data_IF_899744832788
#
_entry.id   IF_899744832788
#
_cell.length_a   1.000
_cell.length_b   1.000
_cell.length_c   1.000
_cell.angle_alpha   90.00
_cell.angle_beta   90.00
_cell.angle_gamma   90.00
#
_symmetry.space_group_name_H-M   'P 1'
#
loop_
_entity.id
_entity.type
_entity.pdbx_description
1 polymer ?
#
# COMPACT_ATOMS: atom_id res chain seq x y z
N UNK A 1 -0.33 -8.60 8.90
CA UNK A 1 -0.30 -9.28 7.77
C UNK A 1 1.17 -8.70 6.93
N UNK A 2 2.24 -10.28 6.52
CA UNK A 2 3.16 -9.26 6.05
C UNK A 2 3.15 -9.35 4.51
N UNK A 3 4.52 -8.84 4.40
CA UNK A 3 4.77 -8.33 2.63
C UNK A 3 4.61 -9.74 2.19
N UNK A 4 5.33 -10.95 2.85
CA UNK A 4 5.19 -12.21 1.98
C UNK A 4 3.80 -12.90 2.13
N UNK A 5 2.93 -12.35 3.07
CA UNK A 5 1.56 -13.24 2.53
C UNK A 5 1.15 -12.08 1.70
N UNK A 6 1.23 -10.81 1.78
CA UNK A 6 0.29 -10.17 0.69
C UNK A 6 0.88 -10.91 -0.73
N UNK A 7 2.23 -10.84 -1.04
CA UNK A 7 2.57 -11.64 -2.31
C UNK A 7 2.08 -12.63 -2.58
N UNK A 8 1.65 -13.75 -1.34
CA UNK A 8 1.09 -14.82 -1.71
C UNK A 8 -0.48 -14.64 -2.38
N UNK A 9 -0.97 -13.65 -1.66
CA UNK A 9 -2.16 -13.46 -2.09
C UNK A 9 -2.71 -12.91 -3.43
N UNK A 10 -1.65 -11.91 -3.94
CA UNK A 10 -1.20 -11.69 -5.31
C UNK A 10 -1.25 -12.47 -6.44
N UNK A 11 -0.52 -13.57 -5.75
CA UNK A 11 -0.26 -14.52 -6.89
C UNK A 11 -1.24 -15.51 -7.37
N UNK A 12 -2.63 -15.89 -6.06
CA UNK A 12 -3.70 -16.46 -6.28
C UNK A 12 -4.61 -15.72 -7.01
N UNK A 13 -4.34 -14.58 -7.70
CA UNK A 13 -5.35 -13.80 -8.17
C UNK A 13 -5.58 -14.49 -9.85
N UNK A 14 -7.02 -14.66 -9.72
CA UNK A 14 -7.33 -15.06 -10.90
C UNK A 14 -6.78 -14.79 -12.90
N UNK A 15 -6.75 -13.39 -12.63
CA UNK A 15 -5.78 -12.60 -13.48
C UNK A 15 -4.19 -12.72 -13.31
N UNK A 16 -3.79 -13.29 -12.82
CA UNK A 16 -2.31 -13.22 -11.99
C UNK A 16 -1.17 -13.45 -13.80
N UNK A 17 -1.35 -14.10 -14.46
CA UNK A 17 -0.97 -14.38 -15.50
C UNK A 17 -0.69 -12.89 -16.29
N UNK A 18 -1.59 -12.02 -16.08
CA UNK A 18 -1.70 -10.66 -16.71
C UNK A 18 -0.57 -9.70 -15.76
N UNK A 19 -0.11 -10.27 -14.92
CA UNK A 19 1.02 -9.47 -14.09
C UNK A 19 2.43 -9.34 -14.77
N UNK A 20 2.48 -8.26 -15.19
CA UNK A 20 4.50 -8.41 -15.73
C UNK A 20 5.09 -7.74 -14.35
N UNK A 21 4.43 -6.85 -13.52
CA UNK A 21 5.22 -6.77 -12.17
C UNK A 21 4.17 -6.40 -10.92
N UNK A 22 5.19 -6.36 -9.59
CA UNK A 22 4.26 -5.92 -8.73
C UNK A 22 5.61 -5.01 -8.01
N UNK A 23 4.75 -3.68 -7.69
CA UNK A 23 5.67 -2.53 -7.16
C UNK A 23 5.00 -2.84 -5.31
N UNK A 24 5.97 -2.50 -4.36
CA UNK A 24 5.25 -2.02 -3.01
C UNK A 24 6.01 -1.47 -2.27
N UNK A 25 5.22 -0.69 -1.73
CA UNK A 25 5.82 0.35 -0.69
C UNK A 25 5.68 -0.07 0.69
N UNK A 26 6.66 0.41 1.59
CA UNK A 26 6.64 -0.01 2.62
C UNK A 26 6.63 0.90 3.57
N UNK A 27 5.64 1.90 4.20
CA UNK A 27 5.67 3.01 5.27
C UNK A 27 6.30 2.57 6.68
N UNK A 28 6.97 3.34 7.30
CA UNK A 28 7.64 3.10 8.44
C UNK A 28 7.70 4.39 9.57
N UNK A 29 7.56 4.17 10.04
CA UNK A 29 7.58 5.70 11.62
C UNK A 29 8.83 6.42 11.35
N UNK A 30 9.62 7.64 10.65
CA UNK A 30 10.82 7.89 10.96
C UNK A 30 10.57 9.16 12.27
N UNK A 31 12.15 9.02 12.79
CA UNK A 31 11.93 9.69 14.01
C UNK A 31 11.86 11.64 13.74
N UNK A 32 11.85 11.81 12.02
CA UNK A 32 11.70 13.36 11.81
C UNK A 32 10.48 13.49 11.15
N UNK A 33 9.51 14.50 10.93
CA UNK A 33 8.47 14.93 10.39
C UNK A 33 9.25 15.58 9.37
N UNK A 34 8.46 15.81 8.11
CA UNK A 34 8.85 16.46 6.88
C UNK A 34 9.26 17.72 6.55
N UNK A 35 8.88 18.99 8.00
CA UNK A 35 9.14 19.73 8.33
C UNK A 35 10.45 19.67 9.41
N UNK A 36 10.88 18.82 9.22
CA UNK A 36 12.11 18.48 10.82
C UNK A 36 11.33 18.54 11.99
N UNK A 37 10.39 18.42 12.47
CA UNK A 37 10.40 18.20 13.83
C UNK A 37 10.53 16.84 14.20
N UNK A 38 10.74 16.70 15.57
CA UNK A 38 10.82 14.97 16.26
C UNK A 38 9.86 14.72 16.37
N UNK A 39 9.65 13.19 15.96
CA UNK A 39 8.77 12.35 16.36
C UNK A 39 8.36 11.21 17.04
N UNK A 40 8.02 11.18 18.25
CA UNK A 40 8.06 10.12 19.02
C UNK A 40 7.20 8.95 18.93
N UNK A 41 5.73 9.01 18.19
CA UNK A 41 5.55 8.40 17.78
C UNK A 41 4.15 8.24 16.93
N UNK A 42 2.85 7.28 16.69
CA UNK A 42 2.62 7.84 15.73
C UNK A 42 1.07 6.31 16.27
N UNK A 43 -0.06 7.68 15.66
CA UNK A 43 -1.32 6.65 15.47
C UNK A 43 -2.29 6.89 14.23
N UNK A 44 -2.54 6.35 13.44
CA UNK A 44 -3.26 6.35 12.59
C UNK A 44 -4.83 5.87 12.43
N UNK A 45 -5.72 6.73 11.82
CA UNK A 45 -6.88 6.19 11.78
C UNK A 45 -7.23 6.45 10.64
N UNK A 46 -8.01 5.60 9.86
CA UNK A 46 -8.46 5.32 8.62
C UNK A 46 -10.15 5.71 8.65
N UNK A 47 -10.06 6.42 7.48
CA UNK A 47 -11.83 6.57 7.07
C UNK A 47 -11.65 5.62 5.97
N UNK A 48 -12.47 4.31 6.56
CA UNK A 48 -12.53 2.83 5.69
C UNK A 48 -13.54 2.97 4.49
N UNK A 49 -14.25 4.15 4.23
CA UNK A 49 -15.30 4.07 3.63
C UNK A 49 -14.45 4.87 2.12
N UNK A 50 -13.89 5.99 2.92
CA UNK A 50 -12.70 6.63 1.67
C UNK A 50 -12.11 5.97 1.30
N UNK A 51 -10.69 5.17 1.73
CA UNK A 51 -10.60 3.85 1.73
C UNK A 51 -10.56 3.11 0.37
N UNK A 52 -11.93 2.51 0.42
CA UNK A 52 -12.73 1.35 -0.21
C UNK A 52 -13.32 2.17 -1.86
N UNK A 53 -13.25 3.31 -1.08
CA UNK A 53 -13.57 3.74 -2.82
C UNK A 53 -12.44 4.00 -3.19
N UNK A 54 -11.47 4.48 -2.85
CA UNK A 54 -10.29 4.98 -3.74
C UNK A 54 -9.12 3.48 -4.31
N UNK A 55 -9.50 2.68 -3.28
CA UNK A 55 -8.85 1.38 -4.15
C UNK A 55 -10.01 0.50 -5.02
N UNK A 56 -11.49 1.22 -5.31
CA UNK A 56 -12.34 0.93 -6.24
C UNK A 56 -11.54 1.61 -7.33
N UNK A 57 -11.54 2.47 -7.32
CA UNK A 57 -11.24 3.83 -8.63
C UNK A 57 -9.63 3.26 -8.77
N UNK A 58 -8.89 3.06 -8.13
CA UNK A 58 -7.51 2.47 -8.71
C UNK A 58 -7.32 1.65 -9.26
N UNK A 59 -8.33 0.51 -8.92
CA UNK A 59 -8.30 -0.66 -9.59
C UNK A 59 -8.84 -0.99 -11.02
N UNK A 60 -9.79 0.18 -11.31
CA UNK A 60 -10.49 -0.10 -12.82
C UNK A 60 -9.03 0.51 -13.72
N UNK A 61 -7.94 1.45 -13.28
CA UNK A 61 -7.14 1.93 -14.08
C UNK A 61 -6.72 1.11 -15.08
N UNK A 62 -6.48 1.07 -16.06
CA UNK A 62 -5.61 0.15 -17.38
C UNK A 62 -4.50 -0.42 -17.37
N UNK A 63 -4.26 -1.51 -17.24
CA UNK A 63 -3.25 -2.28 -16.91
C UNK A 63 -3.17 -3.09 -15.36
N UNK A 64 -4.32 -2.30 -14.39
CA UNK A 64 -4.12 -2.87 -12.99
C UNK A 64 -4.89 -4.09 -12.71
N UNK A 65 -4.17 -4.95 -11.86
CA UNK A 65 -4.65 -6.28 -12.04
C UNK A 65 -5.05 -6.67 -10.19
N UNK A 66 -4.22 -6.12 -9.54
CA UNK A 66 -4.84 -5.94 -7.93
C UNK A 66 -4.05 -4.96 -7.13
N UNK A 67 -4.41 -4.46 -5.76
CA UNK A 67 -4.31 -3.95 -5.55
C UNK A 67 -4.15 -4.42 -4.06
N UNK A 68 -3.57 -4.44 -2.83
CA UNK A 68 -3.39 -4.87 -1.51
C UNK A 68 -2.88 -3.99 -0.66
N UNK A 69 -3.68 -3.40 0.29
CA UNK A 69 -3.32 -2.71 1.09
C UNK A 69 -3.35 -3.08 2.94
N UNK A 70 -2.34 -2.73 3.83
CA UNK A 70 -2.59 -3.11 4.81
C UNK A 70 -1.94 -2.02 5.94
N UNK A 71 -2.53 -1.25 6.57
CA UNK A 71 -2.55 0.08 7.60
C UNK A 71 -2.77 -0.32 8.90
N UNK A 72 -1.76 -0.73 9.58
CA UNK A 72 -2.09 -0.25 10.77
C UNK A 72 -2.54 0.79 11.74
N UNK A 73 -3.56 0.37 12.27
CA UNK A 73 -4.61 2.33 12.24
C UNK A 73 -5.17 1.51 14.06
N UNK A 74 -5.52 2.54 14.81
CA UNK A 74 -5.81 2.91 16.46
C UNK A 74 -4.55 1.93 17.31
N UNK A 75 -3.26 2.27 16.80
CA UNK A 75 -2.76 1.42 17.33
C UNK A 75 -1.22 3.08 17.76
N UNK A 76 -1.06 2.56 18.79
CA UNK A 76 0.25 3.30 19.26
C UNK A 76 1.71 2.88 18.55
N UNK A 77 2.21 3.61 17.88
CA UNK A 77 3.03 2.94 17.01
C UNK A 77 4.38 4.00 17.01
N UNK A 78 5.72 3.03 17.47
CA UNK A 78 6.88 4.10 17.71
C UNK A 78 7.61 4.07 16.74
N UNK A 79 8.71 4.77 17.13
CA UNK A 79 9.73 4.93 14.97
C UNK A 79 10.43 3.83 15.18
N UNK A 80 10.35 3.69 13.91
CA UNK A 80 11.05 2.57 13.15
C UNK A 80 9.67 1.45 13.02
N UNK A 81 8.61 1.52 13.20
CA UNK A 81 7.53 0.39 13.40
C UNK A 81 6.67 0.81 11.78
N UNK A 82 6.24 -0.60 11.29
CA UNK A 82 5.57 -0.25 10.17
C UNK A 82 4.47 0.34 10.12
N UNK A 83 4.01 1.39 9.62
CA UNK A 83 2.59 1.96 9.29
C UNK A 83 2.09 1.37 8.37
N UNK A 84 2.35 1.15 7.00
CA UNK A 84 1.23 0.60 6.40
C UNK A 84 2.55 -0.15 5.05
N UNK A 85 1.23 -1.87 4.18
CA UNK A 85 1.76 -1.84 3.48
C UNK A 85 0.75 -1.76 1.75
N UNK A 86 1.64 -1.37 1.04
CA UNK A 86 1.10 -1.05 -0.42
C UNK A 86 1.43 -2.13 -1.24
N UNK A 87 0.63 -2.47 -1.96
CA UNK A 87 1.47 -3.54 -3.04
C UNK A 87 0.11 -3.16 -4.43
N UNK A 88 0.89 -2.57 -5.62
CA UNK A 88 -0.07 -2.55 -6.65
C UNK A 88 0.70 -3.71 -8.02
N UNK A 89 0.02 -4.36 -8.39
CA UNK A 89 0.62 -5.25 -9.50
C UNK A 89 -0.44 -5.28 -10.70
N UNK A 90 0.12 -5.03 -11.83
CA UNK A 90 -0.01 -4.49 -13.41
C UNK A 90 0.56 -5.20 -13.96
N UNK A 91 0.43 -4.64 -15.11
CA UNK A 91 0.96 -5.48 -17.03
C UNK A 91 2.27 -4.70 -17.20
N UNK A 92 2.57 -2.90 -17.13
CA UNK A 92 3.66 -2.91 -17.10
C UNK A 92 4.04 -1.81 -16.16
N UNK A 93 5.43 -0.76 -16.02
CA UNK A 93 5.63 -0.32 -15.39
C UNK A 93 4.86 1.16 -15.03
N UNK A 94 4.37 1.53 -16.11
CA UNK A 94 3.98 2.92 -16.11
C UNK A 94 2.55 3.15 -15.52
N UNK A 95 1.71 2.00 -16.01
CA UNK A 95 0.66 1.84 -15.62
C UNK A 95 0.01 1.46 -13.72
N UNK A 96 1.70 0.45 -12.81
CA UNK A 96 1.32 0.45 -11.51
C UNK A 96 2.27 1.48 -10.92
N UNK A 97 3.01 2.40 -11.51
CA UNK A 97 3.90 3.80 -10.88
C UNK A 97 2.71 4.44 -10.64
N UNK A 98 2.02 4.70 -11.92
CA UNK A 98 1.49 5.94 -12.19
C UNK A 98 -0.14 5.44 -10.33
N UNK A 99 -0.27 4.46 -10.29
CA UNK A 99 -1.68 3.84 -9.34
C UNK A 99 -0.91 4.43 -8.07
N UNK A 100 0.39 3.40 -7.79
CA UNK A 100 1.41 3.81 -6.86
C UNK A 100 1.44 5.25 -6.14
N UNK A 101 1.81 6.28 -7.34
CA UNK A 101 1.98 7.65 -6.63
C UNK A 101 0.48 8.23 -6.07
N UNK A 102 -0.56 7.80 -6.66
CA UNK A 102 -1.95 8.34 -6.14
C UNK A 102 -2.22 7.87 -4.99
#
# INVERSE_FOLDING_TARGET
MSIANMLDEIKKHPDFEKVGMILCHNGVVRATARDGREVKGLKVTVDHAKLEQLLIEQSQKPGIVDIQVNIVENKNLAVGDDIMHLMVAGDIRENVISVLRE
#
